data_IF_798375714946
#
_entry.id   IF_798375714946
#
_cell.length_a   1.000
_cell.length_b   1.000
_cell.length_c   1.000
_cell.angle_alpha   90.00
_cell.angle_beta   90.00
_cell.angle_gamma   90.00
#
_symmetry.space_group_name_H-M   'P 1'
#
loop_
_entity.id
_entity.type
_entity.pdbx_description
1 polymer ?
#
# COMPACT_ATOMS: atom_id res chain seq x y z
N UNK A 1 -7.09 9.70 14.07
CA UNK A 1 -8.79 9.62 13.58
C UNK A 1 -8.68 8.36 13.84
N UNK A 2 -10.08 8.15 14.96
CA UNK A 2 -10.38 6.56 14.99
C UNK A 2 -11.21 6.30 13.95
N UNK A 3 -10.57 5.15 13.06
CA UNK A 3 -11.13 5.13 11.94
C UNK A 3 -12.18 3.95 12.18
N UNK A 4 -13.33 3.60 12.43
CA UNK A 4 -14.06 3.04 13.25
C UNK A 4 -14.46 1.43 12.67
N UNK A 5 -14.70 0.83 13.09
CA UNK A 5 -14.54 -0.72 12.87
C UNK A 5 -15.49 -1.01 11.97
N UNK A 6 -14.41 -1.12 10.67
CA UNK A 6 -15.56 -0.74 9.26
C UNK A 6 -16.05 -1.80 8.58
N UNK A 7 -16.39 -3.26 9.33
CA UNK A 7 -16.54 -4.42 8.96
C UNK A 7 -17.58 -4.95 10.07
N UNK A 8 -19.02 -4.46 10.58
CA UNK A 8 -20.20 -4.65 11.30
C UNK A 8 -20.45 -6.08 11.00
N UNK A 9 -19.25 -7.81 10.81
CA UNK A 9 -19.26 -8.60 10.81
C UNK A 9 -20.18 -9.41 9.35
N UNK A 10 -19.53 -8.18 8.45
CA UNK A 10 -19.21 -8.86 7.10
C UNK A 10 -17.98 -9.01 6.48
N UNK A 11 -18.15 -10.10 6.26
CA UNK A 11 -16.92 -11.02 5.51
C UNK A 11 -16.32 -9.87 4.45
N UNK A 12 -15.34 -9.37 4.18
CA UNK A 12 -14.81 -8.41 3.08
C UNK A 12 -14.46 -9.87 2.18
N UNK A 13 -14.93 -9.24 1.26
CA UNK A 13 -14.15 -10.16 -0.11
C UNK A 13 -12.54 -9.25 -0.62
N UNK A 14 -11.61 -10.06 -1.32
CA UNK A 14 -10.33 -10.05 -1.05
C UNK A 14 -9.82 -8.45 -1.56
N UNK A 15 -10.95 -8.25 -2.81
CA UNK A 15 -10.25 -6.52 -3.53
C UNK A 15 -10.72 -5.58 -2.59
N UNK A 16 -12.02 -5.96 -1.60
CA UNK A 16 -12.48 -5.08 -0.07
C UNK A 16 -11.35 -4.35 0.69
N UNK A 17 -10.81 -5.92 0.95
CA UNK A 17 -9.74 -6.20 2.18
C UNK A 17 -8.65 -5.27 1.61
N UNK A 18 -7.79 -5.48 0.62
CA UNK A 18 -6.55 -4.83 0.00
C UNK A 18 -6.53 -3.35 0.28
N UNK A 19 -8.01 -2.44 -0.15
CA UNK A 19 -8.19 -0.91 0.18
C UNK A 19 -7.94 -0.58 1.78
N UNK A 20 -8.21 -1.29 2.79
CA UNK A 20 -8.41 -1.22 4.04
C UNK A 20 -7.09 -1.73 4.81
N UNK A 21 -6.76 -2.93 4.65
CA UNK A 21 -4.79 -3.16 5.07
C UNK A 21 -4.11 -2.05 4.00
N UNK A 22 -3.79 -1.09 4.97
CA UNK A 22 -2.97 0.08 4.63
C UNK A 22 -1.36 -0.65 4.14
N UNK A 23 -1.47 -1.72 3.21
CA UNK A 23 -0.15 -1.76 2.54
C UNK A 23 0.55 -0.88 1.80
N UNK A 24 1.67 -0.90 1.47
CA UNK A 24 2.78 -0.03 0.99
C UNK A 24 1.94 0.12 -0.69
N UNK A 25 2.36 1.03 -1.47
CA UNK A 25 1.84 1.28 -3.05
C UNK A 25 2.69 0.62 -3.84
N UNK A 26 2.49 0.32 -4.43
CA UNK A 26 3.03 -0.17 -5.51
C UNK A 26 3.43 1.44 -6.58
N UNK A 27 4.97 1.57 -6.43
CA UNK A 27 5.57 2.58 -6.65
C UNK A 27 6.58 2.37 -8.14
N UNK A 28 6.92 1.19 -8.40
CA UNK A 28 7.03 0.70 -9.91
C UNK A 28 5.87 -0.45 -10.78
N UNK A 29 4.80 0.44 -10.89
CA UNK A 29 3.49 0.17 -11.75
C UNK A 29 4.05 -1.48 -12.62
N UNK A 30 4.59 -0.52 -13.69
CA UNK A 30 4.83 -1.86 -14.66
C UNK A 30 6.14 -2.38 -14.59
N UNK A 31 6.74 -2.70 -13.49
CA UNK A 31 7.73 -3.32 -12.81
C UNK A 31 8.82 -3.88 -13.83
N UNK A 32 9.64 -1.94 -14.44
CA UNK A 32 10.78 -2.14 -15.25
C UNK A 32 12.00 -1.77 -14.45
N UNK A 33 11.92 -1.79 -13.02
CA UNK A 33 12.76 -1.65 -11.98
C UNK A 33 13.06 0.01 -11.92
N UNK A 34 12.23 1.31 -12.70
CA UNK A 34 11.95 2.51 -12.80
C UNK A 34 10.51 3.27 -11.78
N UNK A 35 11.08 4.17 -10.91
CA UNK A 35 10.29 4.24 -10.16
C UNK A 35 9.40 5.15 -10.17
N UNK A 36 8.01 5.12 -10.56
CA UNK A 36 6.99 6.64 -11.20
C UNK A 36 7.15 7.38 -9.56
N UNK A 37 6.84 6.57 -8.06
CA UNK A 37 6.68 7.95 -6.89
C UNK A 37 7.68 7.10 -6.13
N UNK A 38 8.67 8.11 -5.31
CA UNK A 38 9.60 7.54 -4.69
C UNK A 38 8.75 8.27 -2.89
N UNK A 39 9.05 7.15 -1.99
CA UNK A 39 8.58 7.37 -0.67
C UNK A 39 8.76 6.03 0.70
N UNK A 40 8.60 6.51 1.45
CA UNK A 40 8.44 5.34 2.66
C UNK A 40 6.83 4.42 2.36
N UNK A 41 5.83 5.10 1.70
CA UNK A 41 5.04 4.59 1.02
C UNK A 41 5.11 3.47 0.02
N UNK A 42 5.93 3.18 -0.57
CA UNK A 42 6.80 2.80 -1.54
C UNK A 42 6.75 1.27 -1.46
N UNK A 43 5.99 0.04 -2.09
CA UNK A 43 6.19 -1.45 -1.38
C UNK A 43 8.19 -1.88 -1.82
N UNK A 44 8.44 -1.75 -3.30
CA UNK A 44 9.69 -1.92 -3.46
C UNK A 44 10.71 -0.89 -3.01
N UNK A 45 11.66 -2.13 -2.47
CA UNK A 45 12.72 -1.52 -1.62
C UNK A 45 13.61 -0.26 -2.38
N UNK A 46 13.94 -0.37 -3.42
CA UNK A 46 14.79 0.62 -4.26
C UNK A 46 13.74 2.04 -4.54
N UNK A 47 12.89 1.87 -4.27
CA UNK A 47 11.64 2.69 -4.50
C UNK A 47 11.65 3.94 -3.11
N UNK A 48 11.81 3.31 -2.02
CA UNK A 48 12.16 3.92 -0.63
C UNK A 48 12.93 5.11 -0.75
N UNK A 49 12.68 5.76 -0.03
CA UNK A 49 13.66 7.03 0.87
C UNK A 49 14.18 6.73 1.80
N UNK A 50 15.04 5.66 2.02
CA UNK A 50 15.59 5.55 3.49
C UNK A 50 16.69 6.10 3.62
N UNK A 51 16.77 7.22 4.37
CA UNK A 51 17.80 7.96 4.97
C UNK A 51 18.39 6.55 5.93
N UNK A 52 19.62 6.57 5.44
CA UNK A 52 20.62 5.90 5.94
C UNK A 52 21.65 6.23 7.06
#
# INVERSE_FOLDING_TARGET
>A
MKKQILNLGKALKKAEQAQINGGRMQCDSNRDRVCEYYGWQCAETYCRLILE
#
